data_IF_315868457299
#
_entry.id   IF_315868457299
#
_cell.length_a   1.000
_cell.length_b   1.000
_cell.length_c   1.000
_cell.angle_alpha   90.00
_cell.angle_beta   90.00
_cell.angle_gamma   90.00
#
_symmetry.space_group_name_H-M   'P 1'
#
loop_
_entity.id
_entity.type
_entity.pdbx_description
1 polymer ?
#
# COMPACT_ATOMS: atom_id res chain seq x y z
N UNK A 1 -7.05 -8.66 -13.01
CA UNK A 1 -8.03 -8.34 -12.11
C UNK A 1 -6.85 -7.39 -11.14
N UNK A 2 -6.96 -6.18 -10.70
CA UNK A 2 -6.89 -5.21 -9.21
C UNK A 2 -7.74 -4.96 -8.60
N UNK A 3 -7.94 -5.15 -7.49
CA UNK A 3 -9.09 -5.06 -6.88
C UNK A 3 -8.47 -4.11 -5.56
N UNK A 4 -9.30 -2.89 -5.60
CA UNK A 4 -8.81 -1.52 -4.16
C UNK A 4 -7.20 -1.03 -4.38
N UNK A 5 -6.57 -1.20 -5.11
CA UNK A 5 -5.42 -0.71 -5.26
C UNK A 5 -5.05 0.57 -4.14
N UNK A 6 -4.11 0.14 -3.44
CA UNK A 6 -3.17 0.94 -2.71
C UNK A 6 -2.40 2.16 -3.28
N UNK A 7 -2.34 3.85 -3.15
CA UNK A 7 -1.12 4.31 -3.87
C UNK A 7 -0.12 4.17 -3.66
N UNK A 8 0.59 3.99 -4.44
CA UNK A 8 2.37 3.85 -4.10
C UNK A 8 2.61 5.09 -4.28
N UNK A 9 3.01 5.66 -5.33
CA UNK A 9 3.11 7.22 -4.87
C UNK A 9 2.45 8.25 -6.91
N UNK A 10 2.17 9.40 -6.36
CA UNK A 10 1.82 10.40 -7.30
C UNK A 10 2.95 11.18 -7.80
N UNK A 11 3.32 11.57 -8.69
CA UNK A 11 3.86 12.71 -9.27
C UNK A 11 2.91 13.33 -10.11
N UNK A 12 2.97 14.77 -9.59
CA UNK A 12 2.16 15.97 -10.41
C UNK A 12 2.98 17.55 -10.01
N UNK A 13 3.30 17.90 -11.09
CA UNK A 13 3.67 19.45 -11.16
C UNK A 13 5.13 19.04 -10.65
N UNK A 14 5.84 17.95 -11.11
CA UNK A 14 7.08 18.29 -10.37
C UNK A 14 7.70 18.00 -9.11
N UNK A 15 6.02 17.61 -8.35
CA UNK A 15 6.22 16.90 -6.41
C UNK A 15 5.37 15.45 -6.80
N UNK A 16 6.48 14.63 -6.13
CA UNK A 16 5.93 13.73 -5.55
C UNK A 16 5.27 13.62 -4.06
N UNK A 17 4.02 12.08 -4.35
CA UNK A 17 2.89 12.41 -3.36
C UNK A 17 3.23 11.29 -2.64
N UNK A 18 2.79 10.82 -1.55
CA UNK A 18 2.59 9.15 -1.15
C UNK A 18 0.95 9.80 0.43
N UNK A 19 0.64 8.89 0.46
CA UNK A 19 -0.34 8.36 0.88
C UNK A 19 -0.37 7.33 2.32
N UNK A 20 0.15 7.54 2.86
CA UNK A 20 0.09 6.28 3.94
C UNK A 20 -0.88 6.26 4.52
N UNK A 21 -1.67 4.83 4.51
CA UNK A 21 -2.44 4.24 4.97
C UNK A 21 -2.45 3.83 6.12
N UNK A 22 -2.93 4.03 8.05
CA UNK A 22 -2.79 2.98 9.05
C UNK A 22 -4.32 2.87 9.46
N UNK A 23 -4.71 2.06 9.96
CA UNK A 23 -6.12 1.95 10.75
C UNK A 23 -7.42 2.25 10.17
N UNK A 24 -8.26 1.26 10.23
CA UNK A 24 -9.83 1.29 9.65
C UNK A 24 -11.09 1.09 10.76
N UNK A 25 -11.84 1.67 10.84
CA UNK A 25 -13.04 1.34 11.76
C UNK A 25 -14.02 1.10 11.30
N UNK A 26 -15.11 0.04 11.61
CA UNK A 26 -16.79 0.46 10.76
C UNK A 26 -17.19 1.93 11.08
N UNK A 27 -17.61 2.48 10.11
CA UNK A 27 -18.11 4.10 10.51
C UNK A 27 -19.93 3.95 11.83
N UNK A 28 -20.51 2.49 11.27
CA UNK A 28 -21.34 1.87 12.60
C UNK A 28 -20.82 2.15 13.93
N UNK A 29 -19.81 2.04 14.19
CA UNK A 29 -19.38 1.64 15.66
C UNK A 29 -19.45 3.00 16.29
N UNK A 30 -20.33 2.78 17.65
CA UNK A 30 -20.30 3.58 18.62
C UNK A 30 -18.80 4.70 18.45
N UNK A 31 -18.86 6.12 18.36
CA UNK A 31 -17.35 6.41 18.63
C UNK A 31 -16.70 6.55 17.84
N UNK A 32 -16.75 5.62 16.88
CA UNK A 32 -15.86 4.98 15.80
C UNK A 32 -14.31 6.23 15.55
N UNK A 33 -14.69 7.12 14.73
CA UNK A 33 -13.95 8.69 15.31
C UNK A 33 -13.19 8.54 15.81
N UNK A 34 -13.55 8.87 17.33
CA UNK A 34 -12.41 9.25 18.84
C UNK A 34 -11.69 7.69 18.99
N UNK A 35 -12.03 6.39 18.58
CA UNK A 35 -11.71 5.27 18.85
C UNK A 35 -10.36 4.97 18.18
N UNK A 36 -10.46 5.14 17.08
CA UNK A 36 -9.46 5.12 15.63
C UNK A 36 -8.19 6.27 16.12
N UNK A 37 -8.63 7.54 16.22
CA UNK A 37 -7.54 8.33 16.77
C UNK A 37 -7.12 8.42 17.75
N UNK A 38 -7.43 7.76 19.01
CA UNK A 38 -7.22 7.42 20.24
C UNK A 38 -6.48 6.31 20.42
N UNK A 39 -6.58 5.43 19.39
CA UNK A 39 -5.61 4.15 19.70
C UNK A 39 -4.51 3.66 19.65
N UNK A 40 -3.47 3.79 21.01
CA UNK A 40 -2.24 3.87 20.71
C UNK A 40 -1.36 2.64 19.61
N UNK A 41 -2.17 1.54 19.41
CA UNK A 41 -1.42 0.96 18.65
C UNK A 41 -1.32 1.51 17.03
N UNK A 42 -3.01 1.96 16.81
CA UNK A 42 -2.78 2.79 15.47
C UNK A 42 -2.17 4.11 15.24
N UNK A 43 -2.31 4.68 16.26
CA UNK A 43 -0.89 5.84 16.34
C UNK A 43 0.32 5.28 16.13
N UNK A 44 0.95 4.44 16.64
CA UNK A 44 2.13 3.93 16.85
C UNK A 44 2.72 3.43 15.59
N UNK A 45 1.67 2.38 14.70
CA UNK A 45 1.84 1.86 13.80
C UNK A 45 1.76 2.97 12.57
N UNK A 46 1.01 3.84 12.48
CA UNK A 46 0.79 5.05 11.45
C UNK A 46 2.12 5.92 11.79
N UNK A 47 2.61 6.02 12.97
CA UNK A 47 4.08 7.18 12.78
C UNK A 47 5.23 6.19 12.54
N UNK A 48 4.75 4.53 12.16
CA UNK A 48 5.99 3.90 12.25
C UNK A 48 5.79 4.60 10.43
N UNK A 49 5.24 4.02 9.82
CA UNK A 49 4.82 4.64 8.23
C UNK A 49 5.11 5.30 7.82
N UNK A 50 4.25 6.38 8.27
CA UNK A 50 5.11 7.84 7.71
C UNK A 50 6.09 8.48 8.00
N UNK A 51 6.77 7.96 9.03
CA UNK A 51 8.37 8.35 9.31
C UNK A 51 9.45 7.12 8.13
N UNK A 52 8.73 5.86 7.92
CA UNK A 52 9.52 4.81 6.53
C UNK A 52 9.49 5.76 5.20
N UNK A 53 8.53 6.08 5.24
CA UNK A 53 7.79 6.60 3.80
C UNK A 53 8.82 8.26 3.73
N UNK A 54 8.30 9.07 4.47
CA UNK A 54 9.61 10.22 4.97
C UNK A 54 10.54 9.82 4.14
N UNK A 55 11.78 9.02 5.10
CA UNK A 55 12.99 8.32 5.09
C UNK A 55 12.99 7.87 3.06
N UNK A 56 12.54 7.16 3.21
CA UNK A 56 12.21 6.55 1.16
C UNK A 56 12.02 7.80 0.31
N UNK A 57 11.37 8.74 0.83
CA UNK A 57 11.34 9.94 -0.25
C UNK A 57 12.43 10.69 0.16
N UNK A 58 12.75 10.74 0.77
CA UNK A 58 14.48 11.41 1.20
C UNK A 58 15.45 10.94 0.31
N UNK A 59 15.85 10.00 -0.34
CA UNK A 59 16.57 9.35 -1.31
C UNK A 59 16.57 9.99 -2.30
N UNK A 60 14.85 10.31 -3.02
CA UNK A 60 14.86 10.60 -4.54
C UNK A 60 14.43 12.38 -4.55
N UNK A 61 13.70 12.70 -3.48
CA UNK A 61 12.86 14.23 -3.34
C UNK A 61 13.90 14.92 -2.13
N UNK A 62 13.75 16.34 -2.48
CA UNK A 62 13.94 17.55 -1.40
C UNK A 62 12.50 18.11 -0.81
N UNK A 63 13.03 18.86 0.35
CA UNK A 63 11.97 19.40 0.64
C UNK A 63 10.61 18.69 1.66
N UNK A 64 11.02 17.46 1.85
CA UNK A 64 9.97 16.26 2.05
C UNK A 64 9.31 16.97 3.46
N UNK A 65 8.14 17.06 3.49
CA UNK A 65 7.25 17.96 4.19
C UNK A 65 5.81 16.34 4.72
N UNK A 66 5.10 16.62 5.63
CA UNK A 66 3.67 16.48 5.87
C UNK A 66 2.73 17.10 5.81
N UNK A 67 2.19 17.20 4.68
CA UNK A 67 1.21 17.96 4.74
C UNK A 67 -0.35 18.04 5.40
N UNK A 68 -0.72 17.02 5.74
CA UNK A 68 -1.49 16.57 6.37
C UNK A 68 -1.44 15.01 7.19
N UNK A 69 -1.68 15.46 8.68
CA UNK A 69 -1.23 14.48 9.06
C UNK A 69 -2.32 13.60 9.89
N UNK A 70 -2.40 12.43 9.44
CA UNK A 70 -3.43 11.56 10.22
C UNK A 70 -5.31 12.11 10.29
N UNK A 71 -4.94 12.41 9.12
CA UNK A 71 -6.31 13.07 8.95
C UNK A 71 -7.80 11.98 8.56
N UNK A 72 -8.63 11.77 9.09
CA UNK A 72 -9.75 10.69 8.71
C UNK A 72 -10.54 11.30 7.89
N UNK A 73 -11.08 9.96 6.75
CA UNK A 73 -11.58 9.59 5.22
C UNK A 73 -12.25 8.43 5.72
N UNK A 74 -13.57 9.02 4.97
CA UNK A 74 -15.00 7.88 4.86
C UNK A 74 -14.73 7.54 3.85
N UNK A 75 -14.68 6.28 3.66
CA UNK A 75 -14.59 5.58 2.62
C UNK A 75 -16.07 4.58 2.29
N UNK A 76 -16.36 4.76 1.17
CA UNK A 76 -18.00 4.06 1.06
C UNK A 76 -17.76 2.67 0.62
N UNK A 77 -18.01 1.87 1.14
CA UNK A 77 -17.45 -0.29 0.39
C UNK A 77 -19.27 -0.63 -0.04
N UNK A 78 -18.94 -1.50 -1.01
CA UNK A 78 -20.34 -1.78 -1.32
C UNK A 78 -21.12 -2.54 -0.63
N UNK A 79 -20.39 -2.77 1.00
CA UNK A 79 -21.39 -3.40 1.98
C UNK A 79 -21.87 -2.10 3.34
N UNK A 80 -20.58 -1.13 3.14
CA UNK A 80 -20.75 -0.49 4.63
C UNK A 80 -19.79 0.69 4.70
N UNK A 81 -19.81 1.63 4.92
CA UNK A 81 -19.29 2.28 5.27
C UNK A 81 -18.12 2.34 6.37
N UNK A 82 -16.81 2.86 5.64
CA UNK A 82 -15.50 2.70 6.90
C UNK A 82 -15.05 3.73 7.11
N UNK A 83 -14.28 4.69 8.90
CA UNK A 83 -13.10 5.19 8.84
C UNK A 83 -11.60 4.33 8.39
N UNK A 84 -11.06 5.58 7.84
CA UNK A 84 -9.39 5.05 7.66
C UNK A 84 -8.74 6.50 8.42
N UNK A 85 -7.77 5.83 8.74
CA UNK A 85 -6.53 7.21 9.22
C UNK A 85 -5.68 7.36 7.76
N UNK A 86 -5.56 8.57 7.52
CA UNK A 86 -4.22 8.76 6.21
C UNK A 86 -3.42 10.06 6.87
N UNK A 87 -2.37 9.89 5.89
CA UNK A 87 -1.29 11.13 5.78
C UNK A 87 -0.87 11.22 4.52
N UNK A 88 -0.42 12.33 4.39
CA UNK A 88 -0.29 13.25 3.17
C UNK A 88 1.30 13.24 3.19
N UNK A 89 2.11 13.07 2.26
CA UNK A 89 3.57 13.09 2.18
C UNK A 89 4.07 14.00 1.19
N UNK A 90 4.73 15.11 1.11
CA UNK A 90 4.84 15.65 -0.62
C UNK A 90 6.76 15.88 -0.44
N UNK A 91 7.15 15.81 -1.47
CA UNK A 91 8.50 15.84 -2.17
C UNK A 91 8.66 16.88 -3.36
N UNK A 92 9.90 17.52 -3.24
CA UNK A 92 10.04 18.45 -4.51
C UNK A 92 10.95 17.33 -5.29
N UNK A 93 10.79 16.87 -6.80
CA UNK A 93 11.83 16.10 -7.54
C UNK A 93 12.73 17.29 -8.17
N UNK A 94 13.24 16.71 -8.48
CA UNK A 94 14.54 17.79 -10.06
C UNK A 94 14.22 17.87 -10.48
N UNK A 95 14.36 18.91 -11.46
CA UNK A 95 13.69 19.30 -12.93
C UNK A 95 13.45 17.97 -13.65
N UNK A 96 14.90 17.33 -14.28
CA UNK A 96 15.08 16.45 -14.71
C UNK A 96 13.94 15.00 -14.08
N UNK A 97 13.92 15.28 -13.50
CA UNK A 97 12.74 13.77 -12.61
C UNK A 97 11.89 12.90 -14.12
N UNK A 98 11.63 13.36 -14.90
CA UNK A 98 11.07 12.63 -16.44
C UNK A 98 12.00 11.77 -16.17
N UNK A 99 13.15 12.14 -16.98
CA UNK A 99 14.03 11.00 -17.32
C UNK A 99 14.54 9.97 -16.44
N UNK A 100 14.82 10.39 -15.06
CA UNK A 100 15.36 9.23 -13.76
C UNK A 100 13.90 9.31 -13.32
N UNK A 101 12.72 8.71 -14.21
CA UNK A 101 11.80 8.22 -13.62
C UNK A 101 11.27 6.36 -12.99
N UNK A 102 12.35 5.99 -13.90
CA UNK A 102 12.85 4.37 -13.49
C UNK A 102 13.67 4.55 -12.52
N UNK A 103 14.48 5.31 -12.06
CA UNK A 103 15.39 5.47 -10.81
C UNK A 103 14.54 5.42 -9.60
N UNK A 104 14.12 6.45 -9.60
CA UNK A 104 12.88 7.11 -8.63
C UNK A 104 12.11 5.63 -8.63
N UNK A 105 11.59 5.29 -9.27
CA UNK A 105 10.34 4.14 -8.53
C UNK A 105 11.22 2.99 -8.30
N UNK A 106 12.49 2.50 -8.65
CA UNK A 106 13.40 1.30 -8.06
C UNK A 106 13.65 2.13 -6.79
N UNK A 107 14.40 2.77 -6.67
CA UNK A 107 15.33 3.81 -5.49
C UNK A 107 13.96 3.64 -4.11
N UNK A 108 12.30 3.42 -4.61
CA UNK A 108 11.86 3.49 -3.70
C UNK A 108 11.38 2.14 -3.21
N UNK A 109 11.35 0.99 -4.29
CA UNK A 109 10.98 -0.07 -3.95
C UNK A 109 11.81 -1.04 -2.94
N UNK A 110 11.70 -1.98 -2.32
CA UNK A 110 10.55 -2.50 -2.40
C UNK A 110 9.66 -1.38 -1.39
N UNK A 111 7.81 -1.41 -1.77
CA UNK A 111 7.80 -0.47 -1.07
C UNK A 111 7.31 -1.02 0.25
N UNK A 112 7.65 0.44 1.17
CA UNK A 112 7.15 0.57 2.35
C UNK A 112 6.44 -0.03 3.10
N UNK A 113 5.40 0.56 2.38
CA UNK A 113 3.54 -0.49 3.18
C UNK A 113 3.89 -1.99 3.23
N UNK A 114 4.54 -2.60 2.56
CA UNK A 114 4.62 -3.61 1.97
C UNK A 114 5.21 -4.32 3.04
N UNK A 115 7.07 -3.78 3.05
CA UNK A 115 7.96 -4.71 4.04
C UNK A 115 7.97 -4.08 5.24
N UNK A 116 7.61 -2.77 5.37
CA UNK A 116 8.08 -2.51 7.09
C UNK A 116 9.12 -2.23 7.14
N UNK A 117 8.90 -1.58 8.53
CA UNK A 117 10.44 -1.21 8.90
C UNK A 117 11.51 -2.18 10.09
N UNK A 118 12.78 -2.25 10.34
CA UNK A 118 13.55 -2.23 9.75
C UNK A 118 13.43 -2.15 7.84
N UNK A 119 13.44 -1.78 6.44
CA UNK A 119 13.15 -2.19 5.43
C UNK A 119 14.09 -3.53 5.28
N UNK A 120 15.80 -3.23 4.89
CA UNK A 120 16.81 -4.18 5.21
C UNK A 120 16.18 -5.20 5.71
N UNK A 121 16.14 -5.27 7.27
CA UNK A 121 15.97 -6.64 7.41
C UNK A 121 14.82 -7.29 7.59
N UNK A 122 13.66 -6.70 7.31
CA UNK A 122 12.07 -7.27 6.74
C UNK A 122 12.59 -8.33 5.68
N UNK A 123 12.69 -7.38 4.59
CA UNK A 123 13.09 -8.10 3.50
C UNK A 123 14.02 -9.39 3.34
N UNK A 124 15.02 -9.27 4.07
CA UNK A 124 15.65 -10.36 4.23
C UNK A 124 14.80 -11.78 5.13
N UNK A 125 14.35 -10.96 6.17
CA UNK A 125 13.19 -11.88 6.65
C UNK A 125 12.25 -12.60 5.42
N UNK A 126 11.74 -11.84 4.86
CA UNK A 126 10.74 -12.33 3.83
C UNK A 126 11.63 -13.48 3.15
N UNK A 127 12.41 -13.05 2.50
CA UNK A 127 13.39 -14.07 1.34
C UNK A 127 13.75 -15.61 2.27
N UNK A 128 14.02 -15.00 3.47
CA UNK A 128 14.04 -16.50 4.03
C UNK A 128 13.11 -17.53 4.68
N UNK A 129 11.61 -17.03 4.42
CA UNK A 129 10.52 -17.78 4.70
C UNK A 129 9.60 -18.26 3.53
N UNK A 130 9.23 -17.55 2.87
CA UNK A 130 8.76 -17.52 1.42
C UNK A 130 9.28 -18.42 0.69
N UNK A 131 8.93 -19.83 -0.16
CA UNK A 131 8.99 -20.83 -0.28
C UNK A 131 9.72 -20.51 -1.93
N UNK A 132 9.45 -19.68 -3.01
CA UNK A 132 9.28 -18.74 -4.36
C UNK A 132 9.31 -17.31 -4.24
N UNK A 133 9.57 -17.00 -5.80
CA UNK A 133 8.71 -15.73 -6.04
C UNK A 133 7.78 -15.20 -5.65
N UNK A 134 7.41 -13.66 -5.31
CA UNK A 134 6.07 -13.97 -5.40
C UNK A 134 5.73 -13.19 -6.99
N UNK A 135 6.48 -12.82 -7.47
CA UNK A 135 6.18 -12.69 -9.32
C UNK A 135 5.66 -10.94 -9.37
N UNK A 136 4.43 -11.20 -9.79
CA UNK A 136 3.57 -9.73 -9.95
C UNK A 136 3.32 -8.86 -8.34
N UNK A 137 2.87 -10.13 -7.63
CA UNK A 137 2.57 -9.76 -6.00
C UNK A 137 3.79 -8.59 -5.10
N UNK A 138 2.95 -7.65 -4.39
CA UNK A 138 3.72 -6.68 -4.00
C UNK A 138 4.54 -5.77 -4.66
N UNK A 139 4.29 -5.87 -6.33
CA UNK A 139 5.14 -5.03 -7.44
C UNK A 139 4.16 -3.95 -7.30
N UNK A 140 4.38 -3.17 -8.66
CA UNK A 140 4.06 -1.61 -8.64
C UNK A 140 3.34 -2.00 -9.99
N UNK A 141 2.54 -1.19 -9.77
CA UNK A 141 2.38 -0.79 -11.44
C UNK A 141 1.66 1.13 -11.83
N UNK A 142 1.13 1.35 -12.52
CA UNK A 142 0.96 2.63 -12.98
C UNK A 142 1.07 3.23 -14.40
N UNK A 143 0.25 4.41 -14.48
CA UNK A 143 -0.19 5.19 -15.58
C UNK A 143 0.72 6.81 -15.86
N UNK A 144 1.52 6.85 -16.27
CA UNK A 144 2.13 7.70 -16.91
C UNK A 144 1.71 8.33 -18.15
N UNK A 145 1.53 9.84 -18.26
CA UNK A 145 1.15 10.60 -19.20
C UNK A 145 1.82 11.42 -20.18
N UNK A 146 3.54 11.34 -19.27
CA UNK A 146 4.13 12.24 -20.26
C UNK A 146 4.65 13.79 -18.48
N UNK A 147 3.31 14.03 -18.13
CA UNK A 147 3.50 14.88 -17.43
C UNK A 147 3.68 14.46 -15.70
N UNK A 148 2.69 13.03 -15.53
CA UNK A 148 2.18 13.08 -14.37
C UNK A 148 2.38 11.35 -14.20
N UNK A 149 2.42 11.18 -12.81
CA UNK A 149 2.35 9.74 -12.54
C UNK A 149 1.32 8.98 -11.71
N UNK A 150 1.00 7.97 -11.53
CA UNK A 150 0.10 7.22 -10.56
C UNK A 150 0.13 6.09 -10.58
N UNK A 151 0.81 5.52 -9.66
CA UNK A 151 0.87 4.23 -9.06
C UNK A 151 0.76 4.11 -7.64
N UNK A 152 0.22 2.58 -7.97
CA UNK A 152 -0.15 1.47 -7.13
C UNK A 152 0.64 0.08 -6.34
N UNK A 153 0.20 -0.15 -5.28
CA UNK A 153 0.72 -1.43 -5.30
C UNK A 153 0.05 -2.35 -5.28
N UNK A 154 0.56 -3.35 -6.33
CA UNK A 154 -0.08 -4.85 -6.42
C UNK A 154 -0.59 -5.96 -5.64
N UNK A 155 -1.57 -5.65 -4.43
CA UNK A 155 -1.44 -6.76 -3.58
C UNK A 155 -3.06 -7.16 -3.28
N UNK A 156 -3.73 -7.22 -4.00
CA UNK A 156 -4.98 -7.38 -4.39
C UNK A 156 -5.98 -7.73 -5.75
N UNK A 157 -5.44 -8.84 -6.02
CA UNK A 157 -5.66 -9.08 -7.92
C UNK A 157 -5.70 -10.57 -7.94
N UNK A 158 -6.11 -10.92 -9.21
CA UNK A 158 -6.69 -11.73 -9.98
C UNK A 158 -5.30 -12.31 -11.08
N UNK A 159 -4.61 -12.87 -11.28
CA UNK A 159 -4.01 -13.57 -12.06
C UNK A 159 -4.79 -14.72 -13.03
N UNK A 160 -4.87 -14.36 -14.39
CA UNK A 160 -4.88 -15.48 -15.46
C UNK A 160 -3.18 -16.32 -15.53
N UNK A 161 -3.57 -17.38 -15.35
CA UNK A 161 -2.63 -18.46 -15.61
C UNK A 161 -2.76 -19.59 -16.18
N UNK A 162 -2.71 -19.91 -17.56
CA UNK A 162 -3.31 -20.44 -18.72
C UNK A 162 -4.89 -20.19 -18.27
N UNK A 163 -5.10 -21.63 -18.10
CA UNK A 163 -6.81 -21.73 -17.34
C UNK A 163 -7.41 -21.36 -16.10
N UNK A 164 -5.85 -21.59 -14.94
CA UNK A 164 -6.31 -21.11 -13.52
C UNK A 164 -6.21 -19.59 -13.54
N UNK A 165 -7.16 -19.74 -12.58
CA UNK A 165 -7.80 -18.17 -11.70
C UNK A 165 -6.88 -17.98 -10.51
N UNK A 166 -5.61 -17.40 -10.37
CA UNK A 166 -5.31 -17.15 -8.62
C UNK A 166 -5.39 -15.79 -8.26
N UNK A 167 -6.23 -16.08 -6.86
CA UNK A 167 -6.38 -14.42 -6.27
C UNK A 167 -4.84 -14.57 -5.18
N UNK A 168 -4.21 -13.38 -4.99
CA UNK A 168 -3.37 -13.26 -4.74
C UNK A 168 -3.80 -12.08 -3.73
N UNK A 169 -3.67 -12.36 -2.51
CA UNK A 169 -3.43 -11.36 -1.04
C UNK A 169 -2.48 -11.78 -0.23
N UNK A 170 -2.67 -10.71 0.75
CA UNK A 170 -1.69 -10.70 1.75
C UNK A 170 -2.19 -10.05 3.15
N UNK A 171 -1.42 -9.94 4.12
CA UNK A 171 -1.72 -9.40 5.36
C UNK A 171 -0.25 -8.85 6.13
N UNK A 172 0.13 -7.62 6.64
CA UNK A 172 0.84 -7.22 7.95
C UNK A 172 0.85 -7.98 8.86
N UNK A 173 2.48 -8.65 9.02
CA UNK A 173 2.59 -9.07 10.62
C UNK A 173 3.41 -7.81 11.05
N UNK A 174 2.92 -8.05 12.53
CA UNK A 174 3.39 -7.28 13.68
C UNK A 174 3.64 -7.95 14.60
N UNK A 175 4.19 -7.15 15.88
CA UNK A 175 4.51 -8.39 17.14
C UNK A 175 3.74 -8.36 18.06
N UNK A 176 2.81 -7.37 18.22
CA UNK A 176 1.41 -7.69 19.01
C UNK A 176 0.27 -8.79 18.03
N UNK A 177 0.47 -8.94 17.30
CA UNK A 177 -0.06 -10.09 16.12
C UNK A 177 0.28 -11.53 16.13
N UNK A 178 1.32 -11.91 16.78
CA UNK A 178 2.06 -13.11 16.89
C UNK A 178 1.10 -14.12 17.33
N UNK A 179 -0.18 -13.67 18.12
CA UNK A 179 -0.85 -14.36 18.68
C UNK A 179 -1.89 -14.92 17.20
N UNK A 180 -2.06 -14.46 16.33
CA UNK A 180 -2.94 -14.56 15.28
C UNK A 180 -2.05 -15.38 14.36
N UNK A 181 -2.74 -16.78 13.99
CA UNK A 181 -2.77 -17.56 12.69
C UNK A 181 -2.13 -16.96 11.71
N UNK A 182 -0.89 -17.48 11.35
CA UNK A 182 0.27 -17.48 10.47
C UNK A 182 -0.55 -16.25 9.23
N UNK A 183 -0.13 -15.37 8.67
CA UNK A 183 -0.51 -15.15 7.29
C UNK A 183 -0.47 -16.19 5.91
N UNK A 184 -1.40 -17.01 6.24
CA UNK A 184 -1.73 -18.17 4.89
C UNK A 184 -1.90 -16.91 4.18
N UNK A 185 -0.39 -17.16 3.08
CA UNK A 185 -0.33 -16.30 1.69
C UNK A 185 -1.28 -17.62 1.04
N UNK A 186 -2.69 -17.37 1.36
CA UNK A 186 -3.80 -18.64 0.78
C UNK A 186 -3.65 -18.24 -0.64
N UNK A 187 -3.02 -18.73 -1.50
CA UNK A 187 -3.20 -18.76 -3.02
C UNK A 187 -4.62 -19.89 -3.39
N UNK A 188 -5.68 -19.42 -3.21
CA UNK A 188 -7.12 -20.44 -3.42
C UNK A 188 -7.47 -20.33 -4.59
N UNK A 189 -7.17 -21.58 -5.03
CA UNK A 189 -7.69 -21.65 -6.38
C UNK A 189 -9.68 -21.80 -6.50
N UNK A 190 -10.08 -20.73 -7.07
CA UNK A 190 -11.14 -20.95 -7.52
C UNK A 190 -11.28 -21.62 -8.47
N UNK A 191 -12.65 -22.34 -8.39
CA UNK A 191 -12.77 -23.37 -9.37
C UNK A 191 -13.61 -22.69 -10.56
N UNK A 192 -13.24 -23.08 -11.69
CA UNK A 192 -14.04 -22.14 -12.66
C UNK A 192 -15.25 -21.83 -12.65
N UNK A 193 -15.58 -20.48 -12.88
CA UNK A 193 -16.63 -19.69 -12.34
C UNK A 193 -17.14 -19.34 -13.85
N UNK A 194 -17.87 -20.37 -15.13
CA UNK A 194 -18.46 -20.13 -16.18
C UNK A 194 -19.49 -19.27 -16.17
N UNK A 195 -19.70 -18.11 -15.19
CA UNK A 195 -20.49 -17.13 -15.14
C UNK A 195 -20.54 -16.15 -15.71
N UNK A 196 -21.33 -15.23 -16.72
CA UNK A 196 -21.02 -14.07 -17.39
C UNK A 196 -21.29 -12.96 -15.90
N UNK A 197 -19.59 -12.10 -15.79
CA UNK A 197 -19.81 -10.94 -15.15
C UNK A 197 -20.32 -10.06 -15.97
N UNK A 198 -21.45 -9.57 -15.21
CA UNK A 198 -22.32 -8.35 -15.96
C UNK A 198 -21.03 -6.97 -14.76
N UNK A 199 -20.38 -6.05 -15.12
CA UNK A 199 -19.54 -5.19 -14.46
C UNK A 199 -21.36 -3.73 -14.75
N UNK A 200 -21.26 -3.64 -13.40
CA UNK A 200 -22.35 -2.53 -13.07
C UNK A 200 -21.42 -1.32 -12.17
#
# INVERSE_FOLDING_TARGET
VIYSPECFVKIKDGQIYSYPMKGTIDAQVPEAKKKLQTNPKEINEHNTIVDLIRNDLSKIAREIAVTRFRYLDKIQTQKKEIYHTSSEIIGKLSPDWKTQLPEILLGLLPAGSICGAPKAKTVSIIKNVEEGPRGYYTGIFGYFDGENLESAVNIRYLEKKGEQMIYRSGGGISRPNLYFQGANLTTKYLPDYSGPYHIG
#
